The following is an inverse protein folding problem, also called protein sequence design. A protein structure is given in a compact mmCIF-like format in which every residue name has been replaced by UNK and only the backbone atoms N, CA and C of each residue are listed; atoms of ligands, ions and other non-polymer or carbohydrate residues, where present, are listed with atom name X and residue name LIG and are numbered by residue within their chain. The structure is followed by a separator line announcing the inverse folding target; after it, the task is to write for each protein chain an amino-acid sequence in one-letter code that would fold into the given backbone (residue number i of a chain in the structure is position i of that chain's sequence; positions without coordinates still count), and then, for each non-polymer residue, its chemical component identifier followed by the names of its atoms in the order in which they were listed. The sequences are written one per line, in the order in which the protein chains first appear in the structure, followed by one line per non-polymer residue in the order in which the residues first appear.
data_IF_269182331726
#
_entry.id   IF_269182331726
#
_cell.length_a   1.000
_cell.length_b   1.000
_cell.length_c   1.000
_cell.angle_alpha   90.00
_cell.angle_beta   90.00
_cell.angle_gamma   90.00
#
_symmetry.space_group_name_H-M   'P 1'
#
loop_
_entity.id
_entity.type
_entity.pdbx_description
1 polymer ?
#
# COMPACT_ATOMS: atom_id res chain seq x y z
N UNK A 1 -1.40 21.61 5.66
CA UNK A 1 -1.75 20.01 5.79
C UNK A 1 -1.15 18.76 5.67
N UNK A 2 -1.45 17.65 6.26
CA UNK A 2 -0.43 16.98 6.35
C UNK A 2 -0.83 15.59 5.11
N UNK A 3 0.34 15.30 4.62
CA UNK A 3 0.28 14.47 3.60
C UNK A 3 0.42 13.03 4.31
N UNK A 4 0.00 11.84 3.41
CA UNK A 4 0.00 10.37 4.07
C UNK A 4 1.40 9.88 4.39
N UNK A 5 1.92 9.38 4.95
CA UNK A 5 3.46 9.27 4.99
C UNK A 5 3.58 7.44 5.47
N UNK A 6 2.59 7.11 5.62
CA UNK A 6 2.51 5.63 5.65
C UNK A 6 1.24 4.91 4.79
N UNK A 7 1.54 3.92 4.17
CA UNK A 7 0.74 2.95 3.95
C UNK A 7 0.60 1.71 4.19
N UNK A 8 -0.39 1.70 4.71
CA UNK A 8 -1.11 0.04 5.60
C UNK A 8 -1.86 -0.92 4.63
N UNK A 9 -1.31 -1.79 4.37
CA UNK A 9 -2.32 -3.28 3.98
C UNK A 9 -2.35 -3.80 4.72
N UNK A 10 -4.05 -4.26 5.15
CA UNK A 10 -3.96 -5.33 6.03
C UNK A 10 -4.46 -7.03 5.02
N UNK A 11 -4.16 -7.98 5.33
CA UNK A 11 -4.32 -8.91 4.12
C UNK A 11 -5.77 -9.63 5.45
N UNK A 12 -6.61 -10.40 4.57
CA UNK A 12 -7.74 -10.76 5.39
C UNK A 12 -6.91 -12.24 6.19
N UNK A 13 -5.74 -12.43 6.23
CA UNK A 13 -5.57 -13.71 7.06
C UNK A 13 -4.86 -12.81 8.01
N UNK A 14 -5.07 -11.67 8.71
CA UNK A 14 -4.72 -10.23 9.91
C UNK A 14 -3.66 -10.23 9.60
N UNK A 15 -2.81 -10.84 8.87
CA UNK A 15 -1.08 -9.69 8.30
C UNK A 15 -1.18 -8.11 7.97
N UNK A 16 -0.53 -7.76 8.13
CA UNK A 16 -0.08 -6.55 7.72
C UNK A 16 1.27 -5.93 7.34
N UNK A 17 1.52 -5.23 6.46
CA UNK A 17 2.28 -4.93 5.69
C UNK A 17 2.19 -3.13 6.02
N UNK A 18 3.52 -2.49 6.46
CA UNK A 18 3.38 -1.15 6.90
C UNK A 18 4.94 -0.46 5.66
N UNK A 19 4.38 0.51 4.53
CA UNK A 19 5.30 0.95 4.11
C UNK A 19 5.14 2.50 4.79
N UNK A 20 6.46 2.90 5.46
CA UNK A 20 7.34 4.02 5.79
C UNK A 20 7.42 5.19 4.93
N UNK A 21 7.22 6.37 5.72
CA UNK A 21 7.86 7.31 4.91
C UNK A 21 9.02 7.08 4.28
N UNK A 22 9.33 7.21 3.13
CA UNK A 22 10.71 6.78 2.67
C UNK A 22 11.11 5.86 1.39
N UNK A 23 10.01 4.83 1.97
CA UNK A 23 9.77 3.13 1.34
C UNK A 23 9.09 3.27 0.14
N UNK A 24 8.08 4.23 0.17
CA UNK A 24 7.01 4.33 -0.93
C UNK A 24 7.07 5.84 -1.46
N UNK A 25 6.22 6.26 -2.65
CA UNK A 25 5.90 7.16 -3.00
C UNK A 25 4.25 7.49 -3.84
N UNK A 26 4.27 5.90 -4.06
CA UNK A 26 3.14 6.29 -5.40
C UNK A 26 2.51 5.13 -5.22
N UNK A 27 1.02 4.60 -5.13
CA UNK A 27 0.24 3.98 -5.49
C UNK A 27 -0.29 3.87 -6.45
N UNK A 28 -0.82 2.39 -7.48
CA UNK A 28 -2.14 2.93 -8.26
C UNK A 28 -3.18 1.31 -7.91
N UNK A 29 -3.77 1.75 -8.59
CA UNK A 29 -4.83 0.26 -7.93
C UNK A 29 -6.22 0.24 -9.68
N UNK A 30 -6.32 -1.29 -9.57
CA UNK A 30 -7.26 -1.35 -10.61
C UNK A 30 -8.17 -1.63 -10.67
N UNK A 31 -8.77 -2.23 -9.38
CA UNK A 31 -10.19 -3.14 -9.07
C UNK A 31 -9.53 -4.69 -8.64
N UNK A 32 -8.18 -5.09 -9.20
CA UNK A 32 -8.12 -6.95 -9.08
C UNK A 32 -6.86 -6.40 -8.08
N UNK A 33 -5.77 -5.36 -8.17
CA UNK A 33 -4.84 -5.41 -7.33
C UNK A 33 -3.79 -3.75 -6.87
N UNK A 34 -3.85 -3.27 -5.56
CA UNK A 34 -3.10 -2.26 -5.51
C UNK A 34 -1.19 -2.62 -5.34
N UNK A 35 -0.74 -1.71 -5.93
CA UNK A 35 0.79 -1.52 -6.47
C UNK A 35 1.16 -0.43 -5.77
N UNK A 36 2.57 -0.57 -5.24
CA UNK A 36 3.25 0.31 -4.22
C UNK A 36 4.37 0.68 -5.28
N UNK A 37 4.84 1.95 -5.35
CA UNK A 37 6.11 2.65 -5.64
C UNK A 37 6.74 3.26 -5.74
N UNK A 38 8.27 2.89 -5.80
CA UNK A 38 9.18 4.13 -5.10
C UNK A 38 10.01 4.14 -6.01
N UNK A 39 9.95 5.28 -6.62
CA UNK A 39 11.00 6.20 -7.46
C UNK A 39 10.65 5.45 -8.41
N UNK A 40 9.33 5.52 -9.03
CA UNK A 40 9.06 5.01 -10.54
C UNK A 40 8.97 3.44 -10.63
N UNK A 41 9.68 2.48 -9.52
CA UNK A 41 9.84 1.05 -9.53
C UNK A 41 8.90 0.64 -8.63
N UNK A 42 8.63 -0.55 -9.14
CA UNK A 42 7.24 -1.45 -7.85
C UNK A 42 7.92 -1.90 -7.04
N UNK A 43 7.38 -1.96 -5.67
CA UNK A 43 7.83 -2.66 -4.59
C UNK A 43 7.40 -3.55 -3.97
N UNK A 44 5.98 -2.83 -4.47
CA UNK A 44 4.87 -4.20 -3.98
C UNK A 44 3.81 -4.11 -4.84
N UNK A 45 3.28 -5.37 -5.09
CA UNK A 45 1.82 -5.35 -6.00
C UNK A 45 1.19 -6.92 -4.89
N UNK A 46 -0.21 -6.21 -4.57
CA UNK A 46 -1.27 -7.45 -3.84
C UNK A 46 -2.63 -7.13 -4.39
N UNK A 47 -2.78 -8.38 -4.43
CA UNK A 47 -4.06 -8.89 -5.03
C UNK A 47 -5.16 -8.71 -4.14
N UNK A 48 -6.29 -7.83 -4.83
CA UNK A 48 -7.33 -7.68 -3.99
C UNK A 48 -8.15 -8.79 -2.77
N UNK A 49 -7.66 -9.94 -3.71
CA UNK A 49 -8.63 -11.24 -3.30
C UNK A 49 -8.02 -12.12 -1.78
N UNK A 50 -6.68 -11.08 -1.30
CA UNK A 50 -6.01 -10.98 -0.28
C UNK A 50 -6.12 -9.82 0.57
N UNK A 51 -6.78 -9.09 0.33
CA UNK A 51 -6.37 -7.89 0.84
C UNK A 51 -7.69 -7.31 1.73
N UNK A 52 -7.46 -7.43 2.97
CA UNK A 52 -8.97 -6.50 3.74
C UNK A 52 -9.14 -5.39 3.65
N UNK A 53 -8.45 -4.89 3.89
CA UNK A 53 -8.31 -3.23 3.61
C UNK A 53 -7.27 -2.48 3.36
N UNK A 54 -6.86 -1.33 2.59
CA UNK A 54 -5.37 -0.25 2.77
C UNK A 54 -6.01 1.17 3.32
N UNK A 55 -4.87 1.46 3.82
CA UNK A 55 -4.89 2.98 4.64
C UNK A 55 -4.31 3.46 4.53
N UNK A 56 -4.55 4.98 4.59
CA UNK A 56 -3.26 5.63 3.89
C UNK A 56 -3.30 6.86 5.69
N UNK A 57 -2.04 6.68 6.33
CA UNK A 57 -1.91 7.59 7.85
C UNK A 57 -1.26 8.59 7.41
N UNK A 58 -1.44 9.56 8.33
CA UNK A 58 0.26 10.68 8.67
C UNK A 58 1.23 10.24 9.53
#
# INVERSE_FOLDING_TARGET
MESATRLEITFKSGDTITYREGEWDDYSYDGKAISVKLKGAWVGIYNFDHVFCVELKP
#
